data_IF_286878042776
#
_entry.id   IF_286878042776
#
_cell.length_a   1.000
_cell.length_b   1.000
_cell.length_c   1.000
_cell.angle_alpha   90.00
_cell.angle_beta   90.00
_cell.angle_gamma   90.00
#
_symmetry.space_group_name_H-M   'P 1'
#
loop_
_entity.id
_entity.type
_entity.pdbx_description
1 polymer ?
#
# COMPACT_ATOMS: atom_id res chain seq x y z
N UNK A 1 9.09 -4.29 4.53
CA UNK A 1 8.48 -3.60 4.45
C UNK A 1 8.68 -2.81 5.87
N UNK A 2 9.28 -1.86 5.85
CA UNK A 2 9.38 -1.13 7.39
C UNK A 2 8.86 0.38 7.18
N UNK A 3 7.63 0.06 7.82
CA UNK A 3 6.62 1.14 8.07
C UNK A 3 5.82 1.08 9.48
N UNK A 4 5.94 2.52 9.74
CA UNK A 4 4.99 2.37 10.78
C UNK A 4 3.52 3.40 10.84
N UNK A 5 2.37 2.81 11.17
CA UNK A 5 1.34 4.01 11.16
C UNK A 5 0.65 3.86 12.46
N UNK A 6 -0.22 5.54 12.57
CA UNK A 6 -1.30 5.30 13.63
C UNK A 6 -1.90 4.25 13.60
N UNK A 7 -3.37 3.95 14.68
CA UNK A 7 -4.18 2.74 14.96
C UNK A 7 -5.49 3.25 13.36
N UNK A 8 -5.27 4.32 13.72
CA UNK A 8 -6.25 4.95 12.72
C UNK A 8 -5.73 4.65 11.01
N UNK A 9 -4.90 4.54 10.94
CA UNK A 9 -4.37 4.33 9.54
C UNK A 9 -4.36 2.63 9.11
N UNK A 10 -4.52 1.91 10.18
CA UNK A 10 -4.33 0.53 9.60
C UNK A 10 -5.35 -0.11 9.07
N UNK A 11 -6.39 0.39 8.50
CA UNK A 11 -7.31 -0.70 7.45
C UNK A 11 -7.08 0.81 6.24
N UNK A 12 -7.07 1.80 6.57
CA UNK A 12 -6.43 2.22 4.80
C UNK A 12 -5.09 1.52 4.24
N UNK A 13 -4.14 1.17 5.50
CA UNK A 13 -3.10 0.24 4.78
C UNK A 13 -3.39 -0.55 4.24
N UNK A 14 -4.71 -1.94 5.26
CA UNK A 14 -5.05 -3.12 4.82
C UNK A 14 -5.56 -3.08 3.64
N UNK A 15 -6.52 -1.60 3.51
CA UNK A 15 -6.82 -1.68 2.02
C UNK A 15 -6.19 -1.86 0.64
N UNK A 16 -5.56 -0.58 1.24
CA UNK A 16 -4.44 -0.34 -0.52
C UNK A 16 -3.15 -1.24 -0.52
N UNK A 17 -3.02 -1.78 0.61
CA UNK A 17 -2.00 -3.32 -0.07
C UNK A 17 -3.10 -4.66 -0.32
N UNK A 18 -4.22 -4.52 -0.06
CA UNK A 18 -5.07 -5.90 -0.34
C UNK A 18 -5.68 -5.39 -2.18
N UNK A 19 -5.73 -3.51 -2.63
CA UNK A 19 -5.68 -3.27 -3.87
C UNK A 19 -4.84 -3.86 -4.72
N UNK A 20 -3.82 -2.87 -4.08
CA UNK A 20 -2.16 -3.36 -5.01
C UNK A 20 -2.23 -4.65 -5.10
N UNK A 21 -2.20 -5.51 -4.33
CA UNK A 21 -1.84 -7.36 -4.40
C UNK A 21 -2.87 -7.80 -6.01
N UNK A 22 -4.62 -7.44 -5.48
CA UNK A 22 -5.60 -7.51 -6.59
C UNK A 22 -5.39 -7.35 -7.79
N UNK A 23 -4.65 -5.90 -7.98
CA UNK A 23 -4.25 -5.89 -9.52
C UNK A 23 -2.95 -5.53 -9.83
N UNK A 24 -2.06 -6.14 -9.60
CA UNK A 24 -0.60 -6.20 -9.64
C UNK A 24 -0.11 -7.63 -9.49
N UNK A 25 -1.08 -8.19 -8.75
CA UNK A 25 -0.59 -10.15 -8.36
C UNK A 25 -0.65 -10.97 -9.55
N UNK A 26 0.14 -11.77 -10.09
CA UNK A 26 0.32 -12.42 -11.00
C UNK A 26 -1.13 -13.40 -11.19
N UNK A 27 -1.77 -14.10 -12.01
CA UNK A 27 -2.89 -14.85 -12.11
C UNK A 27 -2.71 -16.13 -12.55
N UNK A 28 -1.68 -15.96 -13.18
CA UNK A 28 -1.21 -17.04 -14.44
C UNK A 28 -1.13 -18.14 -13.87
N UNK A 29 0.15 -18.52 -12.89
CA UNK A 29 0.76 -19.75 -12.66
C UNK A 29 0.13 -19.76 -10.63
N UNK A 30 -0.35 -20.83 -10.67
CA UNK A 30 -1.34 -20.52 -9.40
C UNK A 30 -0.39 -20.68 -8.00
N UNK A 31 0.95 -21.34 -8.38
CA UNK A 31 1.67 -21.47 -7.74
C UNK A 31 2.61 -20.40 -7.17
N UNK A 32 2.35 -19.37 -7.99
CA UNK A 32 3.28 -18.02 -7.90
C UNK A 32 2.57 -16.59 -7.52
N UNK A 33 1.00 -17.87 -6.89
CA UNK A 33 -0.10 -15.90 -6.89
C UNK A 33 -0.34 -15.26 -5.53
N UNK A 34 0.89 -15.94 -4.58
CA UNK A 34 0.98 -15.29 -3.09
C UNK A 34 1.89 -13.79 -3.36
N UNK A 35 1.17 -12.93 -2.53
CA UNK A 35 1.40 -11.46 -2.28
C UNK A 35 3.26 -11.43 -2.36
N UNK A 36 3.82 -12.34 -1.72
CA UNK A 36 5.30 -12.56 -1.65
C UNK A 36 5.98 -12.39 -2.62
N UNK A 37 5.52 -12.94 -3.81
CA UNK A 37 6.14 -13.45 -5.51
C UNK A 37 5.73 -11.91 -5.91
N UNK A 38 4.54 -11.71 -5.60
CA UNK A 38 4.25 -9.66 -6.21
C UNK A 38 5.72 -8.94 -5.64
N UNK A 39 6.15 -8.66 -4.22
CA UNK A 39 6.68 -7.88 -3.68
C UNK A 39 7.91 -8.26 -4.36
N UNK A 40 8.55 -9.61 -4.59
CA UNK A 40 9.82 -9.98 -5.72
C UNK A 40 10.16 -9.98 -6.84
N UNK A 41 8.71 -9.33 -7.36
CA UNK A 41 9.31 -9.39 -8.72
C UNK A 41 8.74 -7.76 -8.18
N UNK A 42 8.33 -6.97 -7.96
CA UNK A 42 8.19 -5.18 -8.34
C UNK A 42 9.28 -4.97 -7.38
N UNK A 43 9.82 -5.42 -6.39
CA UNK A 43 10.92 -4.85 -5.35
C UNK A 43 9.73 -3.83 -4.57
N UNK A 44 10.22 -4.29 -3.00
CA UNK A 44 9.68 -3.74 -1.79
C UNK A 44 9.22 -2.62 -2.27
N UNK A 45 10.45 -1.43 -2.33
CA UNK A 45 10.85 -0.14 -2.53
C UNK A 45 9.45 0.36 -3.47
N UNK A 46 9.22 0.18 -4.40
CA UNK A 46 8.42 -0.18 -5.61
C UNK A 46 6.72 -0.30 -5.06
N UNK A 47 6.57 -1.87 -4.35
CA UNK A 47 5.41 -2.09 -3.45
C UNK A 47 4.77 -1.15 -2.85
N UNK A 48 5.98 -0.80 -1.90
CA UNK A 48 5.37 0.52 -0.71
C UNK A 48 5.00 1.87 -1.62
N UNK A 49 5.88 2.32 -2.39
CA UNK A 49 5.77 3.58 -3.05
C UNK A 49 4.03 3.49 -3.55
N UNK A 50 3.94 2.48 -4.33
CA UNK A 50 2.49 2.21 -5.13
C UNK A 50 1.09 2.17 -3.88
N UNK A 51 1.70 1.41 -2.21
CA UNK A 51 0.40 1.29 -1.26
C UNK A 51 0.34 2.77 -0.94
N UNK A 52 1.60 3.43 -0.29
CA UNK A 52 1.63 5.16 -0.26
C UNK A 52 0.53 5.87 -1.17
N UNK A 53 0.20 5.86 -2.55
CA UNK A 53 -0.13 6.16 -3.33
C UNK A 53 -1.14 6.09 -3.33
N UNK A 54 -2.10 4.71 -3.18
CA UNK A 54 -3.58 4.39 -2.81
C UNK A 54 -3.85 4.59 -1.67
N UNK A 55 -3.56 4.97 -0.62
CA UNK A 55 -3.38 5.63 0.79
C UNK A 55 -3.94 6.52 0.76
N UNK A 56 -3.17 7.93 -0.33
CA UNK A 56 -3.67 9.21 -0.65
C UNK A 56 -4.51 9.04 -1.52
N UNK A 57 -5.39 8.59 -2.10
CA UNK A 57 -6.34 8.35 -3.00
C UNK A 57 -7.56 8.07 -2.82
N UNK A 58 -7.48 7.38 -1.32
CA UNK A 58 -9.13 6.91 -0.73
C UNK A 58 -9.21 8.00 0.56
N UNK A 59 -8.46 8.69 0.77
CA UNK A 59 -8.89 9.73 2.27
C UNK A 59 -9.53 11.06 1.29
N UNK A 60 -10.51 11.23 2.05
CA UNK A 60 -11.34 12.07 1.98
C UNK A 60 -10.75 13.29 1.54
N UNK A 61 -11.13 14.66 1.26
CA UNK A 61 -10.37 15.55 1.29
C UNK A 61 -9.92 16.54 2.49
N UNK A 62 -10.65 16.08 3.57
CA UNK A 62 -10.33 16.69 4.47
C UNK A 62 -9.57 16.34 5.28
N UNK A 63 -9.58 15.27 4.94
CA UNK A 63 -8.21 14.05 5.85
C UNK A 63 -6.56 14.23 5.23
N UNK A 64 -6.81 14.67 3.85
CA UNK A 64 -5.74 15.12 3.10
C UNK A 64 -4.79 16.71 3.63
N UNK A 65 -5.71 17.11 3.97
CA UNK A 65 -5.17 18.48 4.83
C UNK A 65 -5.10 18.43 6.24
N UNK A 66 -5.18 17.80 6.68
CA UNK A 66 -5.07 17.31 8.46
C UNK A 66 -3.76 16.27 8.39
N UNK A 67 -3.40 15.87 7.40
CA UNK A 67 -1.95 15.09 7.65
C UNK A 67 -0.79 15.53 6.57
N UNK A 68 -1.22 16.71 5.52
CA UNK A 68 -0.57 17.37 4.40
C UNK A 68 1.14 17.71 5.43
N UNK A 69 1.13 18.16 6.24
CA UNK A 69 1.72 18.88 7.44
C UNK A 69 2.35 17.71 7.94
N UNK A 70 2.34 16.20 8.31
CA UNK A 70 3.46 15.49 9.62
C UNK A 70 4.02 14.41 9.02
N UNK A 71 4.72 14.57 8.04
CA UNK A 71 5.94 13.35 7.73
C UNK A 71 7.05 13.94 7.34
N UNK A 72 7.63 14.10 8.13
CA UNK A 72 9.22 14.09 7.57
C UNK A 72 10.02 13.86 8.93
N UNK A 73 9.86 12.28 9.36
CA UNK A 73 11.02 12.00 10.27
C UNK A 73 11.65 11.14 9.00
#
# INVERSE_FOLDING_TARGET
MDAWVPMNDVIPLCKAMLETYRDLGSRRNRQKTRMMWLTDEMGIEEFRAEVERRMLSCFPHWLRLAFGRARRV
#
